data_IF_442432703849
#
_entry.id   IF_442432703849
#
_cell.length_a   1.000
_cell.length_b   1.000
_cell.length_c   1.000
_cell.angle_alpha   90.00
_cell.angle_beta   90.00
_cell.angle_gamma   90.00
#
_symmetry.space_group_name_H-M   'P 1'
#
loop_
_entity.id
_entity.type
_entity.pdbx_description
1 polymer ?
#
# COMPACT_ATOMS: atom_id res chain seq x y z
N UNK A 1 9.60 -0.41 -19.43
CA UNK A 1 10.79 -0.66 -19.03
C UNK A 1 10.97 -1.94 -19.19
N UNK A 2 12.27 -2.33 -19.97
CA UNK A 2 12.59 -3.33 -20.93
C UNK A 2 12.51 -4.83 -19.78
N UNK A 3 12.23 -4.76 -19.00
CA UNK A 3 11.58 -6.06 -18.46
C UNK A 3 10.25 -7.15 -18.97
N UNK A 4 10.10 -5.95 -19.53
CA UNK A 4 8.77 -6.85 -20.55
C UNK A 4 9.05 -7.76 -21.20
N UNK A 5 10.79 -7.78 -21.97
CA UNK A 5 11.04 -9.09 -22.95
C UNK A 5 10.79 -9.98 -22.31
N UNK A 6 10.75 -10.73 -21.31
CA UNK A 6 11.04 -11.33 -20.70
C UNK A 6 9.41 -12.62 -20.11
N UNK A 7 8.52 -11.72 -20.20
CA UNK A 7 6.83 -11.61 -20.02
C UNK A 7 5.95 -10.65 -20.65
N UNK A 8 5.98 -11.13 -22.52
CA UNK A 8 5.22 -10.51 -22.83
C UNK A 8 3.81 -9.83 -22.24
N UNK A 9 3.56 -8.54 -22.38
CA UNK A 9 2.53 -7.93 -21.97
C UNK A 9 2.59 -7.35 -20.44
N UNK A 10 3.74 -7.43 -19.74
CA UNK A 10 3.84 -7.07 -18.27
C UNK A 10 4.24 -5.65 -18.60
N UNK A 11 3.41 -4.70 -17.21
CA UNK A 11 3.42 -3.23 -17.37
C UNK A 11 3.72 -3.10 -15.68
N UNK A 12 4.93 -2.52 -15.37
CA UNK A 12 4.64 -2.18 -14.46
C UNK A 12 5.54 -0.61 -13.99
N UNK A 13 4.34 0.71 -14.37
CA UNK A 13 4.84 2.18 -14.48
C UNK A 13 6.03 2.44 -13.46
N UNK A 14 5.58 2.46 -12.48
CA UNK A 14 6.66 3.28 -11.09
C UNK A 14 6.88 1.81 -10.05
N UNK A 15 6.61 0.52 -10.26
CA UNK A 15 7.54 -0.51 -9.61
C UNK A 15 6.35 -0.57 -8.39
N UNK A 16 5.10 -0.95 -8.55
CA UNK A 16 4.35 -1.68 -7.21
C UNK A 16 4.27 -2.91 -7.19
N UNK A 17 4.94 -4.11 -8.38
CA UNK A 17 5.21 -5.50 -8.24
C UNK A 17 6.90 -5.39 -8.14
N UNK A 18 7.68 -4.44 -8.81
CA UNK A 18 9.08 -5.21 -8.91
C UNK A 18 10.27 -4.03 -7.91
N UNK A 19 9.25 -3.05 -7.17
CA UNK A 19 9.85 -2.07 -6.07
C UNK A 19 8.89 -2.39 -4.31
N UNK A 20 7.40 -2.86 -4.94
CA UNK A 20 7.24 -2.94 -3.57
C UNK A 20 6.40 -4.31 -3.18
N UNK A 21 6.54 -5.34 -4.25
CA UNK A 21 5.92 -6.65 -4.05
C UNK A 21 7.51 -7.11 -3.88
N UNK A 22 8.55 -6.78 -4.09
CA UNK A 22 9.94 -6.94 -4.01
C UNK A 22 10.21 -6.71 -2.34
N UNK A 23 10.13 -6.02 -1.83
CA UNK A 23 10.42 -5.08 -0.67
C UNK A 23 9.73 -5.71 0.06
N UNK A 24 8.16 -6.16 -0.21
CA UNK A 24 7.56 -7.10 0.82
C UNK A 24 8.17 -8.05 1.03
N UNK A 25 8.52 -9.02 -0.03
CA UNK A 25 8.51 -10.51 -0.09
C UNK A 25 9.88 -10.43 0.89
N UNK A 26 10.79 -9.16 0.88
CA UNK A 26 12.20 -9.26 1.67
C UNK A 26 11.79 -8.92 3.15
N UNK A 27 11.05 -8.11 3.77
CA UNK A 27 10.39 -7.59 4.49
C UNK A 27 9.58 -9.07 5.15
N UNK A 28 8.95 -10.23 4.70
CA UNK A 28 8.22 -11.25 4.75
C UNK A 28 9.96 -12.21 5.60
N UNK A 29 10.78 -12.07 4.57
CA UNK A 29 11.75 -13.03 4.71
C UNK A 29 12.28 -12.20 6.24
N UNK A 30 12.69 -11.17 6.42
CA UNK A 30 12.97 -10.74 7.41
C UNK A 30 12.16 -10.88 8.97
N UNK A 31 10.68 -10.78 8.95
CA UNK A 31 9.68 -11.14 9.85
C UNK A 31 10.21 -12.68 10.07
N UNK A 32 10.19 -13.31 9.69
CA UNK A 32 10.38 -15.11 9.55
C UNK A 32 11.40 -15.03 10.29
N UNK A 33 12.55 -14.54 10.02
CA UNK A 33 14.00 -14.83 10.49
C UNK A 33 14.09 -13.61 12.02
N UNK A 34 13.55 -12.48 11.82
CA UNK A 34 13.45 -12.06 13.55
C UNK A 34 12.41 -12.65 14.54
N UNK A 35 11.31 -13.51 13.56
CA UNK A 35 10.30 -13.90 14.16
C UNK A 35 9.34 -12.16 15.34
N UNK A 36 8.36 -12.81 15.97
CA UNK A 36 7.76 -11.69 16.17
C UNK A 36 7.87 -11.20 17.51
N UNK A 37 7.71 -9.98 17.82
CA UNK A 37 7.98 -8.88 19.00
C UNK A 37 7.27 -9.62 20.20
N UNK A 38 8.08 -9.91 21.55
CA UNK A 38 7.53 -10.26 22.90
C UNK A 38 6.59 -9.73 22.92
N UNK A 39 5.34 -10.79 23.12
CA UNK A 39 4.30 -10.28 24.01
C UNK A 39 2.98 -10.46 22.91
N UNK A 40 3.69 -10.66 21.65
CA UNK A 40 2.74 -10.29 20.81
C UNK A 40 1.21 -11.70 20.58
N UNK A 41 2.54 -12.77 20.80
CA UNK A 41 1.47 -14.17 20.74
C UNK A 41 1.27 -14.62 21.92
N UNK A 42 0.28 -14.73 22.82
CA UNK A 42 0.50 -15.61 23.68
C UNK A 42 0.31 -17.13 23.48
N UNK A 43 0.83 -17.64 25.07
CA UNK A 43 0.75 -19.44 24.83
C UNK A 43 -0.48 -19.84 24.92
N UNK A 44 -1.58 -19.45 25.38
CA UNK A 44 -2.59 -19.83 24.69
C UNK A 44 -3.43 -19.36 23.35
N UNK A 45 -2.30 -19.07 22.54
CA UNK A 45 -2.96 -18.61 20.93
C UNK A 45 -3.06 -17.35 20.56
N UNK A 46 -3.92 -16.59 22.20
CA UNK A 46 -4.19 -15.49 22.00
C UNK A 46 -3.47 -14.19 20.90
N UNK A 47 -3.98 -13.51 19.92
CA UNK A 47 -3.25 -12.34 19.29
C UNK A 47 -3.76 -11.19 20.55
N UNK A 48 -2.33 -10.58 20.56
CA UNK A 48 -2.79 -8.96 21.52
C UNK A 48 -1.83 -7.98 20.85
N UNK A 49 -2.78 -7.04 20.72
CA UNK A 49 -2.44 -5.40 20.30
C UNK A 49 -1.30 -4.87 20.78
N UNK A 50 -0.50 -4.76 20.17
CA UNK A 50 0.68 -3.79 20.40
C UNK A 50 0.72 -2.59 19.57
N UNK A 51 -0.35 -1.53 20.68
CA UNK A 51 -0.24 -0.24 19.66
C UNK A 51 0.40 0.94 19.62
N UNK A 52 0.51 1.48 18.31
CA UNK A 52 1.91 2.16 17.80
C UNK A 52 2.14 3.09 18.65
N UNK A 53 2.84 4.18 19.41
CA UNK A 53 3.07 4.52 20.58
C UNK A 53 2.90 6.33 20.01
N UNK A 54 2.41 6.71 19.12
CA UNK A 54 1.97 7.90 18.69
C UNK A 54 1.20 8.08 17.06
N UNK A 55 -0.15 8.11 17.24
CA UNK A 55 -0.94 8.12 16.05
C UNK A 55 -1.32 9.08 15.53
N UNK A 56 -0.51 10.25 15.44
CA UNK A 56 -0.50 11.67 15.43
C UNK A 56 0.73 11.71 14.33
N UNK A 57 1.48 11.12 14.57
CA UNK A 57 2.94 11.35 14.29
C UNK A 57 2.89 10.13 12.94
N UNK A 58 2.20 9.05 13.18
CA UNK A 58 1.99 7.64 12.21
C UNK A 58 0.86 8.67 11.29
N UNK A 59 -0.20 9.23 11.37
CA UNK A 59 -1.06 10.08 10.37
C UNK A 59 -0.32 11.24 10.02
N UNK A 60 0.97 11.72 10.17
CA UNK A 60 1.71 12.84 9.94
C UNK A 60 2.73 12.20 8.35
N UNK A 61 3.18 11.00 9.29
CA UNK A 61 4.14 10.23 8.93
C UNK A 61 3.71 9.68 7.14
N UNK A 62 2.07 9.12 7.20
CA UNK A 62 1.15 9.01 5.74
C UNK A 62 1.33 9.52 5.41
N UNK A 63 1.22 11.13 5.63
CA UNK A 63 0.82 12.52 4.61
C UNK A 63 2.62 12.61 3.96
N UNK A 64 3.27 12.41 4.76
CA UNK A 64 4.86 12.66 4.14
C UNK A 64 4.81 11.39 3.24
N UNK A 65 4.53 10.05 3.40
CA UNK A 65 4.34 9.41 2.14
C UNK A 65 3.60 9.29 0.84
N UNK A 66 2.75 9.96 1.34
CA UNK A 66 1.37 10.38 0.36
C UNK A 66 2.22 11.84 -0.91
N UNK A 67 2.49 12.36 -0.05
CA UNK A 67 3.12 13.81 -0.74
C UNK A 67 4.52 13.16 -1.42
N UNK A 68 5.31 12.16 -1.60
CA UNK A 68 6.52 11.30 -1.58
C UNK A 68 6.10 10.94 -2.86
N UNK A 69 4.63 10.34 -2.74
CA UNK A 69 4.60 9.53 -3.31
C UNK A 69 4.04 10.01 -5.06
N UNK A 70 3.83 11.44 -5.33
CA UNK A 70 3.49 12.61 -6.28
C UNK A 70 4.59 12.18 -6.75
N UNK A 71 5.95 12.38 -6.64
CA UNK A 71 7.37 12.59 -6.82
C UNK A 71 7.67 10.99 -7.44
N UNK A 72 7.28 9.82 -6.32
CA UNK A 72 7.82 8.21 -7.10
C UNK A 72 7.10 8.30 -8.35
N UNK A 73 5.30 8.34 -8.20
CA UNK A 73 4.84 8.17 -9.82
C UNK A 73 4.95 8.95 -10.58
N UNK A 74 5.19 10.51 -10.24
CA UNK A 74 5.15 11.47 -11.56
C UNK A 74 6.54 11.20 -12.03
N UNK A 75 7.97 11.23 -11.34
CA UNK A 75 9.01 11.17 -11.56
C UNK A 75 9.37 10.06 -12.66
N UNK A 76 8.52 8.74 -12.15
CA UNK A 76 8.67 7.56 -13.55
C UNK A 76 7.83 7.94 -14.50
N UNK A 77 7.07 8.92 -14.85
CA UNK A 77 7.27 9.35 -16.11
C UNK A 77 8.73 9.43 -17.16
N UNK A 78 9.69 9.71 -16.11
CA UNK A 78 11.00 9.70 -16.81
C UNK A 78 11.44 11.21 -17.70
N UNK A 79 10.23 11.49 -18.60
CA UNK A 79 10.06 12.66 -19.16
C UNK A 79 9.56 14.07 -19.02
N UNK A 80 10.19 15.21 -18.79
CA UNK A 80 9.90 16.30 -18.92
C UNK A 80 9.77 17.56 -19.64
N UNK A 81 10.20 17.35 -21.02
CA UNK A 81 10.69 18.19 -22.26
C UNK A 81 9.34 18.63 -23.10
N UNK A 82 8.56 18.08 -23.08
CA UNK A 82 7.13 18.09 -23.94
C UNK A 82 5.75 18.76 -23.25
N UNK A 83 5.51 19.05 -24.22
CA UNK A 83 3.75 19.08 -23.22
C UNK A 83 2.71 17.95 -22.89
N UNK A 84 3.17 17.01 -23.98
CA UNK A 84 2.59 15.24 -23.70
C UNK A 84 3.24 14.97 -22.05
N UNK A 85 4.38 15.11 -21.85
CA UNK A 85 4.85 15.00 -20.45
C UNK A 85 4.71 15.02 -19.58
N UNK A 86 4.32 16.40 -19.60
CA UNK A 86 3.86 17.34 -18.06
C UNK A 86 2.38 17.56 -18.43
N UNK A 87 1.61 16.77 -19.27
CA UNK A 87 0.02 16.47 -19.16
C UNK A 87 0.08 14.99 -18.89
N UNK A 88 0.84 13.88 -19.18
CA UNK A 88 1.21 12.45 -18.29
C UNK A 88 1.45 12.92 -16.65
N UNK A 89 2.72 13.79 -16.45
CA UNK A 89 3.06 13.20 -14.84
C UNK A 89 1.43 13.96 -14.32
N UNK A 90 0.76 15.28 -14.83
CA UNK A 90 -0.13 15.68 -13.76
C UNK A 90 -1.56 14.40 -14.10
N UNK A 91 -1.51 14.02 -14.58
CA UNK A 91 -2.43 12.50 -14.74
C UNK A 91 -2.14 11.70 -13.98
N UNK A 92 -0.60 11.15 -14.08
CA UNK A 92 -0.38 10.66 -13.08
C UNK A 92 -0.29 10.94 -11.30
N UNK A 93 -0.04 12.11 -10.99
CA UNK A 93 -0.14 12.48 -9.69
C UNK A 93 -1.77 12.55 -9.13
N UNK A 94 -2.85 13.14 -9.97
CA UNK A 94 -4.39 12.93 -9.97
C UNK A 94 -4.82 11.47 -10.04
N UNK A 95 -4.28 10.52 -10.52
CA UNK A 95 -4.62 9.57 -10.42
C UNK A 95 -4.57 8.75 -9.04
N UNK A 96 -2.69 8.69 -9.30
CA UNK A 96 -2.20 8.76 -7.78
C UNK A 96 -2.99 9.15 -6.24
N UNK A 97 -3.08 10.52 -6.15
CA UNK A 97 -4.22 11.19 -5.51
C UNK A 97 -5.66 10.16 -5.11
N UNK A 98 -6.21 9.96 -6.27
CA UNK A 98 -7.54 9.37 -6.19
C UNK A 98 -7.47 8.13 -5.84
N UNK A 99 -6.61 7.17 -5.96
CA UNK A 99 -6.01 5.82 -5.70
C UNK A 99 -5.62 5.89 -3.66
N UNK A 100 -5.14 6.70 -3.36
CA UNK A 100 -5.04 7.04 -2.01
C UNK A 100 -6.19 7.32 -1.12
N UNK A 101 -6.83 8.21 -1.69
CA UNK A 101 -8.22 8.45 -1.32
C UNK A 101 -9.23 7.40 -1.39
N UNK A 102 -9.35 6.71 -2.08
CA UNK A 102 -10.36 5.64 -2.65
C UNK A 102 -10.00 4.60 -1.19
N UNK A 103 -8.98 4.02 -1.40
CA UNK A 103 -7.79 3.04 -0.06
C UNK A 103 -8.51 3.87 0.90
N UNK A 104 -8.38 4.87 1.54
CA UNK A 104 -8.57 5.08 3.04
C UNK A 104 -10.15 5.38 3.18
N UNK A 105 -11.25 5.86 1.72
CA UNK A 105 -12.24 5.21 2.19
C UNK A 105 -12.66 3.74 2.36
N UNK A 106 -12.65 2.99 1.50
CA UNK A 106 -12.42 1.80 1.58
C UNK A 106 -12.39 1.01 2.84
N UNK A 107 -10.90 1.31 3.42
CA UNK A 107 -10.54 0.91 4.76
C UNK A 107 -11.23 1.34 5.87
N UNK A 108 -11.86 2.76 5.57
CA UNK A 108 -12.73 3.23 6.80
C UNK A 108 -13.95 2.40 6.44
N UNK A 109 -14.66 2.28 5.86
CA UNK A 109 -15.84 1.52 5.31
C UNK A 109 -16.10 0.12 5.96
N UNK A 110 -14.77 -0.55 5.44
CA UNK A 110 -14.93 -1.78 5.68
C UNK A 110 -14.66 -1.71 7.63
N UNK A 111 -13.74 -1.67 7.83
CA UNK A 111 -13.79 -1.32 9.42
C UNK A 111 -15.11 -0.59 9.99
N UNK A 112 -15.80 -0.17 9.57
CA UNK A 112 -16.53 0.42 10.16
C UNK A 112 -17.81 -0.65 10.13
N UNK A 113 -17.96 -1.16 9.11
CA UNK A 113 -19.12 -2.92 8.36
C UNK A 113 -18.37 -3.52 9.47
N UNK A 114 -17.29 -3.82 9.61
CA UNK A 114 -16.52 -5.12 9.83
C UNK A 114 -16.48 -5.10 11.58
N UNK A 115 -16.10 -4.48 12.12
CA UNK A 115 -15.97 -3.96 13.58
C UNK A 115 -16.82 -2.93 14.19
N UNK A 116 -17.45 -2.38 13.40
CA UNK A 116 -18.75 -1.37 14.21
C UNK A 116 -17.85 -0.17 14.47
N UNK A 117 -16.73 0.01 13.89
CA UNK A 117 -15.82 0.84 14.46
C UNK A 117 -14.48 1.40 13.13
N UNK A 118 -14.54 2.53 12.87
CA UNK A 118 -13.51 3.21 11.91
C UNK A 118 -12.25 2.89 12.99
N UNK A 119 -11.14 2.05 12.49
CA UNK A 119 -10.07 1.86 12.93
C UNK A 119 -8.49 3.08 12.07
N UNK A 120 -8.57 4.12 12.76
CA UNK A 120 -7.05 4.56 12.42
C UNK A 120 -5.85 3.92 11.45
N UNK A 121 -5.30 3.08 12.02
CA UNK A 121 -4.67 2.56 11.64
C UNK A 121 -4.35 1.64 10.35
N UNK A 122 -5.60 1.60 9.83
CA UNK A 122 -6.48 0.85 9.18
C UNK A 122 -6.32 1.41 7.98
N UNK A 123 -7.50 2.86 7.89
CA UNK A 123 -7.36 3.71 7.11
C UNK A 123 -6.23 4.34 6.80
N UNK A 124 -4.77 4.54 7.38
CA UNK A 124 -3.63 4.92 7.04
C UNK A 124 -3.25 4.03 5.96
N UNK A 125 -3.11 2.30 6.91
CA UNK A 125 -2.65 1.29 5.36
C UNK A 125 -3.76 1.18 4.33
N UNK A 126 -4.84 1.71 4.28
CA UNK A 126 -5.56 1.45 3.22
C UNK A 126 -5.10 2.84 1.89
N UNK A 127 -5.15 3.82 2.68
CA UNK A 127 -4.56 4.74 1.56
C UNK A 127 -3.00 4.61 1.18
N UNK A 128 -2.03 3.82 2.10
CA UNK A 128 -1.01 3.53 1.33
C UNK A 128 -1.05 2.12 0.67
N UNK A 129 -2.04 1.35 0.70
CA UNK A 129 -2.50 0.40 -0.12
C UNK A 129 -2.88 0.96 -1.26
N UNK A 130 -3.72 1.50 -1.66
CA UNK A 130 -4.45 2.46 -2.90
C UNK A 130 -2.92 2.89 -3.54
N UNK A 131 -2.03 3.86 -2.45
CA UNK A 131 -0.90 4.31 -3.51
C UNK A 131 0.08 2.82 -4.24
N UNK A 132 0.04 2.43 -3.67
CA UNK A 132 0.87 0.89 -3.63
C UNK A 132 0.17 0.11 -4.86
N UNK A 133 -1.03 -0.25 -4.95
CA UNK A 133 -2.07 -0.84 -6.00
C UNK A 133 -1.62 0.24 -7.20
N UNK A 134 -2.13 1.15 -7.40
CA UNK A 134 -1.92 2.34 -8.22
C UNK A 134 -0.31 2.47 -9.03
N UNK A 135 0.47 2.37 -8.25
CA UNK A 135 1.84 2.10 -8.85
C UNK A 135 2.37 1.76 -10.15
N UNK A 136 1.70 0.67 -10.11
CA UNK A 136 1.53 -0.25 -11.48
C UNK A 136 1.42 0.38 -12.96
N UNK A 137 -0.46 1.03 -12.65
CA UNK A 137 -0.65 2.00 -13.79
C UNK A 137 -1.22 3.11 -13.91
N UNK A 138 -1.08 4.40 -12.67
CA UNK A 138 -1.18 5.55 -12.75
C UNK A 138 -1.37 6.33 -13.56
N UNK A 139 -0.76 6.01 -15.03
CA UNK A 139 -0.66 6.83 -16.41
C UNK A 139 -2.52 5.72 -16.87
N UNK A 140 -2.68 4.91 -16.32
CA UNK A 140 -3.93 4.19 -17.22
C UNK A 140 -5.13 5.56 -16.95
N UNK A 141 -5.46 6.12 -16.23
CA UNK A 141 -6.25 7.45 -15.64
C UNK A 141 -6.98 7.10 -14.15
N UNK A 142 -7.58 8.32 -14.01
CA UNK A 142 -8.52 7.98 -12.65
C UNK A 142 -9.45 6.93 -12.37
N UNK A 143 -10.24 6.85 -13.18
CA UNK A 143 -11.06 5.79 -13.38
C UNK A 143 -10.70 4.30 -12.58
N UNK A 144 -9.49 3.68 -13.26
CA UNK A 144 -8.47 2.90 -12.63
C UNK A 144 -7.80 2.51 -11.93
N UNK A 145 -7.30 4.34 -11.39
CA UNK A 145 -6.72 4.57 -10.13
C UNK A 145 -7.78 4.17 -8.62
N UNK A 146 -9.13 4.76 -9.28
CA UNK A 146 -10.18 4.77 -7.88
C UNK A 146 -10.58 3.59 -8.14
N UNK A 147 -10.52 1.66 -9.13
CA UNK A 147 -10.38 0.86 -8.63
C UNK A 147 -9.30 0.28 -8.25
N UNK A 148 -8.27 0.23 -8.18
CA UNK A 148 -7.01 -0.30 -7.66
C UNK A 148 -6.68 0.14 -6.07
N UNK A 149 -7.61 2.00 -6.02
CA UNK A 149 -7.01 2.04 -4.96
C UNK A 149 -8.23 1.48 -4.18
N UNK A 150 -9.72 1.50 -4.43
CA UNK A 150 -11.04 0.65 -3.66
C UNK A 150 -10.67 -1.08 -3.35
N UNK A 151 -9.63 -1.22 -4.33
CA UNK A 151 -9.24 -2.88 -4.32
C UNK A 151 -8.36 -2.91 -3.14
N UNK A 152 -7.15 -2.11 -3.63
CA UNK A 152 -6.04 -2.12 -2.33
C UNK A 152 -6.12 -1.79 -0.68
N UNK A 153 -7.35 -0.28 -0.61
CA UNK A 153 -7.90 -0.55 0.69
C UNK A 153 -8.45 -1.93 1.39
N UNK A 154 -9.39 -2.18 0.48
CA UNK A 154 -10.21 -3.86 1.00
C UNK A 154 -9.15 -5.15 1.11
N UNK A 155 -7.74 -5.14 0.52
CA UNK A 155 -7.27 -6.15 0.24
C UNK A 155 -6.37 -5.70 2.13
N UNK A 156 -6.16 -4.84 2.12
CA UNK A 156 -5.10 -4.41 3.72
C UNK A 156 -5.92 -4.91 4.90
N UNK A 157 -7.41 -4.20 5.19
CA UNK A 157 -8.20 -4.96 6.00
C UNK A 157 -8.34 -6.18 6.25
N UNK A 158 -8.27 -7.22 5.37
CA UNK A 158 -8.12 -8.57 5.43
C UNK A 158 -6.65 -8.86 5.40
N UNK A 159 -5.53 -8.56 4.88
CA UNK A 159 -4.09 -9.45 5.02
C UNK A 159 -4.03 -8.95 6.84
N UNK A 160 -3.98 -8.24 6.97
CA UNK A 160 -3.82 -7.45 8.84
C UNK A 160 -3.76 -8.88 9.19
N UNK A 161 -5.23 -9.05 9.77
CA UNK A 161 -5.95 -10.43 10.54
C UNK A 161 -5.38 -11.79 10.10
N UNK A 162 -5.16 -11.55 8.46
CA UNK A 162 -4.57 -13.16 7.99
C UNK A 162 -3.28 -12.92 8.40
N UNK A 163 -2.33 -11.98 8.55
CA UNK A 163 -0.61 -12.14 8.84
C UNK A 163 -0.76 -12.44 10.56
N UNK A 164 -1.88 -12.08 11.13
CA UNK A 164 -1.67 -12.15 12.64
C UNK A 164 -2.45 -13.83 12.83
N UNK A 165 -3.22 -13.81 12.17
CA UNK A 165 -3.29 -15.71 12.32
C UNK A 165 -2.55 -16.32 12.15
N UNK A 166 -1.48 -16.80 11.34
CA UNK A 166 -0.34 -17.00 10.65
C UNK A 166 0.93 -16.78 11.51
N UNK A 167 0.59 -15.91 12.83
CA UNK A 167 1.40 -15.64 13.92
C UNK A 167 2.82 -15.00 13.10
N UNK A 168 2.51 -14.37 11.90
CA UNK A 168 3.49 -13.37 11.23
C UNK A 168 3.33 -12.00 11.85
N UNK A 169 4.22 -11.40 12.48
CA UNK A 169 4.47 -10.44 13.07
C UNK A 169 4.24 -9.01 12.04
N UNK A 170 3.54 -8.21 11.53
CA UNK A 170 3.65 -7.54 10.45
C UNK A 170 3.22 -6.25 11.68
N UNK A 171 4.25 -5.39 12.12
CA UNK A 171 4.16 -3.87 13.15
C UNK A 171 3.21 -2.75 12.77
N UNK A 172 3.53 -2.99 11.46
CA UNK A 172 3.35 -1.38 10.74
C UNK A 172 2.15 -1.75 9.48
N UNK A 173 2.13 -3.34 9.39
CA UNK A 173 1.41 -3.19 7.92
C UNK A 173 1.96 -3.51 6.92
N UNK A 174 3.42 -3.31 6.99
CA UNK A 174 4.28 -3.43 6.26
C UNK A 174 4.12 -4.57 4.97
N UNK A 175 3.63 -5.86 5.19
CA UNK A 175 3.64 -6.94 4.33
C UNK A 175 2.46 -6.80 3.84
N UNK A 176 1.07 -6.27 4.63
CA UNK A 176 -0.03 -5.96 4.42
C UNK A 176 -0.29 -5.12 3.06
N UNK A 177 0.33 -3.57 3.16
CA UNK A 177 0.70 -2.77 2.27
C UNK A 177 1.34 -3.53 0.89
N UNK A 178 2.81 -3.47 1.10
CA UNK A 178 3.68 -3.35 0.40
C UNK A 178 3.51 -4.55 -0.72
N UNK A 179 3.58 -5.88 0.84
CA UNK A 179 3.57 -7.63 -0.70
C UNK A 179 2.10 -7.51 -1.14
N UNK A 180 1.25 -7.30 -0.25
CA UNK A 180 -0.32 -8.05 -0.68
C UNK A 180 -0.62 -6.96 -1.95
N UNK A 181 -0.96 -5.99 -1.79
CA UNK A 181 -1.13 -5.15 -2.43
C UNK A 181 -0.23 -4.87 -3.76
N UNK A 182 1.03 -4.67 -3.73
CA UNK A 182 2.00 -4.46 -4.56
C UNK A 182 2.27 -6.04 -6.00
N UNK A 183 0.95 -6.84 -5.59
CA UNK A 183 1.06 -8.10 -6.52
C UNK A 183 -0.09 -7.70 -7.50
#
# INVERSE_FOLDING_TARGET
>A
TELGGVIAGFSDFAGSTIVHSVGGWAALAGVLILGARKGKYGKDGQVRPIPGSNLTLATLGTFILWMGWFGFNGGSQLALGSKEDIDGIASVVASTNMAACAGAIMAAVLTQLIYKKVDLTMVLNGALAGLVSCTAGPDLGMNVALIEGLVGGALVVFAVPFFDKLRIDDPVGALSVHLVAGI
#
